data_IF_247148566061
#
_entry.id   IF_247148566061
#
_cell.length_a   1.000
_cell.length_b   1.000
_cell.length_c   1.000
_cell.angle_alpha   90.00
_cell.angle_beta   90.00
_cell.angle_gamma   90.00
#
_symmetry.space_group_name_H-M   'P 1'
#
loop_
_entity.id
_entity.type
_entity.pdbx_description
1 polymer ?
#
# COMPACT_ATOMS: atom_id res chain seq x y z
N UNK A 1 5.28 6.82 14.74
CA UNK A 1 4.17 5.94 14.66
C UNK A 1 2.71 6.73 13.64
N UNK A 2 2.83 7.78 13.82
CA UNK A 2 1.76 8.53 13.00
C UNK A 2 2.05 8.19 11.20
N UNK A 3 3.15 7.76 10.72
CA UNK A 3 3.29 7.42 9.55
C UNK A 3 2.66 6.56 9.01
N UNK A 4 2.44 5.16 9.58
CA UNK A 4 1.86 3.92 9.89
C UNK A 4 0.05 4.43 9.17
N UNK A 5 0.02 4.77 10.64
CA UNK A 5 -1.47 5.22 10.33
C UNK A 5 -1.93 6.09 9.22
N UNK A 6 -1.18 6.95 8.50
CA UNK A 6 -1.51 7.83 7.78
C UNK A 6 -1.52 7.12 6.26
N UNK A 7 -0.72 6.15 6.23
CA UNK A 7 -0.29 4.91 5.54
C UNK A 7 -1.91 4.41 5.33
N UNK A 8 -2.29 3.86 6.73
CA UNK A 8 -3.04 2.83 6.57
C UNK A 8 -4.63 3.36 6.01
N UNK A 9 -4.69 5.02 6.07
CA UNK A 9 -5.96 5.46 6.23
C UNK A 9 -5.85 5.98 4.39
N UNK A 10 -4.91 6.02 4.09
CA UNK A 10 -4.56 6.13 2.49
C UNK A 10 -4.59 5.16 1.53
N UNK A 11 -4.45 3.79 2.25
CA UNK A 11 -4.53 2.50 1.68
C UNK A 11 -6.27 1.94 1.63
N UNK A 12 -7.10 2.89 2.30
CA UNK A 12 -8.11 2.65 2.47
C UNK A 12 -9.23 3.40 1.32
N UNK A 13 -8.46 4.64 1.42
CA UNK A 13 -8.73 5.33 0.45
C UNK A 13 -8.61 4.58 -1.12
N UNK A 14 -7.67 3.75 -1.34
CA UNK A 14 -7.61 3.24 -2.63
C UNK A 14 -8.39 1.63 -2.52
N UNK A 15 -9.30 0.99 -1.78
CA UNK A 15 -9.87 0.11 -1.50
C UNK A 15 -10.40 -0.06 -2.93
N UNK A 16 -10.88 0.51 -3.44
CA UNK A 16 -11.82 0.33 -4.95
C UNK A 16 -10.92 -0.24 -5.95
N UNK A 17 -9.46 0.72 -5.75
CA UNK A 17 -8.99 0.12 -7.22
C UNK A 17 -7.72 -1.40 -6.64
N UNK A 18 -7.73 -1.64 -5.38
CA UNK A 18 -7.40 -2.93 -5.32
C UNK A 18 -7.96 -3.88 -5.28
N UNK A 19 -9.82 -3.75 -5.25
CA UNK A 19 -10.52 -5.12 -5.17
C UNK A 19 -10.98 -5.10 -6.91
N UNK A 20 -10.73 -4.17 -7.58
CA UNK A 20 -10.60 -4.27 -9.16
C UNK A 20 -9.38 -4.78 -9.90
N UNK A 21 -8.22 -4.53 -8.88
CA UNK A 21 -6.68 -5.10 -9.40
C UNK A 21 -7.02 -6.43 -9.01
N UNK A 22 -7.79 -6.96 -7.93
CA UNK A 22 -7.55 -8.51 -8.29
C UNK A 22 -8.78 -9.25 -8.65
N UNK A 23 -9.87 -8.92 -8.90
CA UNK A 23 -11.29 -9.24 -9.59
C UNK A 23 -11.09 -9.44 -11.33
N UNK A 24 -10.65 -8.22 -11.58
CA UNK A 24 -10.71 -7.98 -13.29
C UNK A 24 -9.35 -8.18 -13.88
N UNK A 25 -8.05 -8.42 -13.26
CA UNK A 25 -7.26 -8.64 -13.27
C UNK A 25 -6.52 -7.59 -14.25
N UNK A 26 -7.05 -6.51 -14.93
CA UNK A 26 -6.46 -4.97 -14.97
C UNK A 26 -7.75 -3.94 -14.33
N UNK A 27 -6.75 -3.72 -13.51
CA UNK A 27 -6.83 -2.14 -13.04
C UNK A 27 -5.75 -1.58 -12.59
N UNK A 28 -5.40 -0.28 -12.70
CA UNK A 28 -4.04 0.43 -12.54
C UNK A 28 -4.29 0.91 -10.72
N UNK A 29 -3.09 0.53 -10.02
CA UNK A 29 -2.89 0.81 -8.70
C UNK A 29 -2.64 2.34 -8.79
N UNK A 30 -3.30 3.55 -8.75
CA UNK A 30 -2.48 4.79 -8.81
C UNK A 30 -1.53 4.48 -7.82
N UNK A 31 -0.46 6.17 -8.36
CA UNK A 31 0.83 6.35 -7.47
C UNK A 31 0.92 6.56 -5.89
N UNK A 32 -0.39 7.36 -5.54
CA UNK A 32 -0.70 7.26 -3.75
C UNK A 32 -0.93 6.17 -3.38
N UNK A 33 -1.73 5.17 -4.14
CA UNK A 33 -2.03 3.84 -3.48
C UNK A 33 -0.65 3.49 -3.15
N UNK A 34 0.14 2.66 -4.27
CA UNK A 34 1.53 2.70 -4.66
C UNK A 34 2.36 2.80 -3.67
N UNK A 35 1.95 4.36 -3.13
CA UNK A 35 3.08 4.65 -1.85
C UNK A 35 2.32 4.21 -0.74
N UNK A 36 1.01 4.00 -0.41
CA UNK A 36 0.44 3.76 0.79
C UNK A 36 1.27 2.18 0.61
N UNK A 37 1.12 1.16 -0.18
CA UNK A 37 1.15 -0.38 -0.20
C UNK A 37 2.70 0.24 0.44
N UNK A 38 3.76 0.51 -0.50
CA UNK A 38 5.12 1.09 -0.21
C UNK A 38 5.89 1.02 1.30
N UNK A 39 4.75 2.17 2.09
CA UNK A 39 5.22 2.58 3.30
C UNK A 39 4.75 1.80 4.06
N UNK A 40 4.06 1.08 4.09
CA UNK A 40 3.35 -0.27 5.14
C UNK A 40 4.11 -1.58 4.79
N UNK A 41 4.62 -1.94 3.41
CA UNK A 41 5.20 -3.09 3.72
C UNK A 41 6.92 -2.74 4.04
N UNK A 42 7.48 -2.05 4.04
CA UNK A 42 8.56 -1.37 4.53
C UNK A 42 9.09 -0.79 5.43
N UNK A 43 7.77 0.00 5.80
CA UNK A 43 8.39 1.23 6.99
C UNK A 43 7.47 0.72 8.25
N UNK A 44 6.29 -0.11 8.01
CA UNK A 44 5.66 -0.52 8.81
C UNK A 44 5.41 -1.93 9.31
N UNK A 45 4.61 -2.20 10.32
CA UNK A 45 4.55 -3.57 10.80
C UNK A 45 3.71 -4.18 10.20
N UNK A 46 3.74 -5.53 9.30
CA UNK A 46 3.39 -6.17 8.56
C UNK A 46 1.55 -6.93 9.01
N UNK A 47 1.95 -6.91 10.33
CA UNK A 47 0.36 -7.51 10.93
C UNK A 47 -0.24 -6.15 11.05
N UNK A 48 -0.56 -5.19 10.84
CA UNK A 48 -1.61 -4.30 10.48
C UNK A 48 -2.15 -4.09 8.99
N UNK A 49 -1.71 -5.10 8.29
CA UNK A 49 -2.59 -5.21 7.25
C UNK A 49 -3.55 -6.51 7.38
N UNK A 50 -3.33 -7.58 8.39
CA UNK A 50 -3.92 -8.55 8.33
C UNK A 50 -4.82 -8.12 9.29
N UNK A 51 -4.97 -6.95 10.14
CA UNK A 51 -6.21 -6.85 10.68
C UNK A 51 -7.14 -5.90 10.19
N UNK A 52 -6.92 -5.20 8.55
CA UNK A 52 -7.70 -4.49 7.78
C UNK A 52 -8.00 -5.52 6.37
N UNK A 53 -8.01 -6.70 6.76
CA UNK A 53 -8.85 -8.19 5.90
C UNK A 53 -7.07 -8.29 4.57
N UNK A 54 -6.18 -8.34 4.53
CA UNK A 54 -5.15 -8.43 3.80
C UNK A 54 -4.82 -9.89 3.77
N UNK A 55 -4.39 -10.94 3.10
CA UNK A 55 -3.68 -11.83 3.03
C UNK A 55 -2.45 -11.74 3.05
N UNK A 56 -1.30 -12.74 3.65
CA UNK A 56 0.12 -12.53 3.38
C UNK A 56 0.48 -12.07 1.78
N UNK A 57 -0.56 -13.15 1.31
CA UNK A 57 -0.50 -13.26 -0.59
C UNK A 57 -0.53 -12.02 -0.92
N UNK A 58 -1.82 -11.26 -0.73
CA UNK A 58 -2.32 -10.39 -1.31
C UNK A 58 -1.53 -9.03 -1.21
N UNK A 59 -0.95 -9.37 0.01
CA UNK A 59 0.54 -8.22 -0.16
C UNK A 59 1.65 -8.36 -0.74
N UNK A 60 1.98 -9.73 -0.94
CA UNK A 60 3.04 -9.69 -1.10
C UNK A 60 3.14 -9.36 -2.78
N UNK A 61 1.56 -9.91 -4.07
CA UNK A 61 1.52 -9.38 -4.79
C UNK A 61 1.60 -7.89 -5.20
N UNK A 62 0.47 -6.90 -4.18
CA UNK A 62 0.58 -5.71 -4.68
C UNK A 62 1.72 -5.24 -3.79
N UNK A 63 3.34 -5.45 -3.04
CA UNK A 63 4.49 -4.85 -2.62
C UNK A 63 5.08 -5.12 -4.39
N UNK A 64 4.94 -6.60 -5.21
CA UNK A 64 5.42 -7.10 -6.53
C UNK A 64 5.20 -5.81 -7.45
N UNK A 65 3.68 -5.71 -7.30
CA UNK A 65 3.20 -4.09 -8.35
C UNK A 65 3.75 -3.25 -8.30
N UNK A 66 3.96 -2.70 -7.07
CA UNK A 66 4.12 -1.09 -7.15
C UNK A 66 5.91 -1.20 -6.73
N UNK A 67 6.61 -2.22 -7.09
CA UNK A 67 8.09 -1.94 -6.82
C UNK A 67 8.81 -1.60 -5.57
N UNK A 68 10.09 -1.36 -5.26
CA UNK A 68 10.36 -0.86 -4.28
C UNK A 68 10.25 0.71 -4.03
N UNK A 69 10.53 1.00 -2.87
CA UNK A 69 10.51 2.55 -2.66
C UNK A 69 11.29 3.71 -3.37
N UNK A 70 11.02 4.60 -4.24
CA UNK A 70 11.96 5.01 -4.71
C UNK A 70 12.15 6.14 -3.98
N UNK A 71 13.45 6.94 -3.69
CA UNK A 71 13.59 7.79 -2.54
C UNK A 71 12.53 9.25 -2.79
N UNK A 72 12.53 9.53 -3.66
CA UNK A 72 11.20 10.23 -3.79
C UNK A 72 9.80 10.13 -2.61
N UNK A 73 9.71 8.75 -2.99
CA UNK A 73 8.24 8.24 -1.67
C UNK A 73 8.90 8.64 -0.31
N UNK A 74 10.29 8.83 0.27
CA UNK A 74 10.72 8.94 1.35
C UNK A 74 10.99 10.70 1.66
N UNK A 75 10.63 11.42 0.34
CA UNK A 75 10.89 12.61 0.44
C UNK A 75 9.61 13.46 1.43
N UNK A 76 8.55 13.11 0.83
CA UNK A 76 6.84 13.71 0.91
C UNK A 76 6.76 13.44 2.59
N UNK A 77 7.53 12.15 3.72
CA UNK A 77 7.75 12.55 4.91
C UNK A 77 8.43 13.47 5.79
N UNK A 78 9.15 14.53 5.01
CA UNK A 78 9.71 15.45 6.03
C UNK A 78 9.41 17.26 5.71
N UNK A 79 7.95 17.31 5.19
CA UNK A 79 7.11 18.47 5.07
C UNK A 79 6.21 18.18 6.10
#
# INVERSE_FOLDING_TARGET
>A
MPVCWNALFELKSCTNEIILFFFNGESYLGKDCCRAIRTITYNCWPSMLSSVGFTAEEVDILRGYCGTPSPESAVEFNV
#
